data_IF_980329095141
#
_entry.id   IF_980329095141
#
_cell.length_a   1.000
_cell.length_b   1.000
_cell.length_c   1.000
_cell.angle_alpha   90.00
_cell.angle_beta   90.00
_cell.angle_gamma   90.00
#
_symmetry.space_group_name_H-M   'P 1'
#
loop_
_entity.id
_entity.type
_entity.pdbx_description
1 polymer ?
#
# COMPACT_ATOMS: atom_id res chain seq x y z
N UNK A 1 37.43 -17.31 -74.15
CA UNK A 1 37.09 -15.83 -73.54
C UNK A 1 35.65 -16.35 -72.38
N UNK A 2 35.99 -15.67 -71.40
CA UNK A 2 34.77 -16.09 -70.53
C UNK A 2 34.58 -14.64 -69.76
N UNK A 3 33.29 -14.30 -70.14
CA UNK A 3 32.97 -12.85 -69.57
C UNK A 3 32.82 -12.95 -67.75
N UNK A 4 33.31 -12.00 -67.23
CA UNK A 4 33.41 -12.14 -65.27
C UNK A 4 31.75 -10.96 -65.66
N UNK A 5 30.82 -11.87 -65.08
CA UNK A 5 29.64 -10.65 -64.65
C UNK A 5 30.17 -10.09 -63.08
N UNK A 6 30.11 -8.86 -63.03
CA UNK A 6 30.32 -7.97 -62.14
C UNK A 6 28.77 -7.90 -61.36
N UNK A 7 28.87 -8.44 -60.17
CA UNK A 7 27.47 -8.09 -59.25
C UNK A 7 27.27 -7.21 -58.14
N UNK A 8 27.04 -5.86 -58.53
CA UNK A 8 27.15 -4.93 -57.56
C UNK A 8 25.95 -4.98 -56.80
N UNK A 9 26.08 -5.31 -55.59
CA UNK A 9 25.23 -5.14 -54.71
C UNK A 9 25.05 -3.77 -53.64
N UNK A 10 23.95 -3.40 -54.47
CA UNK A 10 23.53 -2.00 -53.63
C UNK A 10 22.50 -2.34 -52.05
N UNK A 11 23.82 -1.66 -51.04
CA UNK A 11 23.09 -2.01 -49.57
C UNK A 11 22.53 -0.88 -49.45
N UNK A 12 21.14 -1.03 -49.49
CA UNK A 12 20.08 0.03 -49.21
C UNK A 12 20.23 -0.10 -47.44
N UNK A 13 21.01 0.79 -46.98
CA UNK A 13 20.60 0.35 -45.46
C UNK A 13 19.66 1.31 -44.53
N UNK A 14 18.09 0.45 -44.44
CA UNK A 14 17.36 0.96 -43.88
C UNK A 14 17.37 1.01 -41.82
N UNK A 15 17.37 2.64 -41.86
CA UNK A 15 17.55 2.96 -40.72
C UNK A 15 16.22 3.13 -40.09
N UNK A 16 16.01 1.89 -38.76
CA UNK A 16 15.13 1.78 -37.91
C UNK A 16 15.32 3.01 -36.95
N UNK A 17 14.86 4.30 -37.26
CA UNK A 17 14.45 5.18 -36.35
C UNK A 17 13.68 4.18 -35.09
N UNK A 18 14.31 4.16 -33.79
CA UNK A 18 13.94 3.67 -32.59
C UNK A 18 13.38 4.69 -31.65
N UNK A 19 11.87 5.60 -32.31
CA UNK A 19 11.43 6.51 -31.58
C UNK A 19 10.57 5.42 -30.13
N UNK A 20 11.63 5.64 -29.19
CA UNK A 20 11.47 5.26 -27.57
C UNK A 20 10.55 6.05 -27.44
N UNK A 21 9.11 5.55 -27.74
CA UNK A 21 7.99 6.34 -26.63
C UNK A 21 8.77 6.01 -24.98
N UNK A 22 8.77 7.01 -25.04
CA UNK A 22 8.85 7.00 -22.89
C UNK A 22 7.57 6.74 -22.46
N UNK A 23 7.26 5.38 -22.59
CA UNK A 23 5.90 5.26 -21.58
C UNK A 23 6.10 6.03 -20.18
N UNK A 24 5.34 6.37 -20.22
CA UNK A 24 6.14 7.30 -18.77
C UNK A 24 4.70 6.49 -17.83
N UNK A 25 5.58 5.88 -17.10
CA UNK A 25 4.55 5.28 -15.99
C UNK A 25 3.56 6.05 -15.08
N UNK A 26 2.54 6.14 -15.99
CA UNK A 26 1.66 6.67 -15.22
C UNK A 26 1.02 5.79 -13.84
N UNK A 27 1.60 6.36 -13.13
CA UNK A 27 1.09 5.24 -11.65
C UNK A 27 -0.22 5.48 -11.63
N UNK A 28 -0.63 4.11 -12.33
CA UNK A 28 -2.75 3.89 -11.77
C UNK A 28 -3.19 4.51 -10.58
N UNK A 29 -3.52 5.81 -10.65
CA UNK A 29 -4.09 5.76 -9.46
C UNK A 29 -5.24 4.77 -8.58
N UNK A 30 -5.05 4.16 -7.40
CA UNK A 30 -5.94 3.10 -7.30
C UNK A 30 -7.19 3.56 -6.99
N UNK A 31 -8.50 2.74 -7.10
CA UNK A 31 -9.62 3.21 -7.36
C UNK A 31 -10.26 4.08 -6.50
N UNK A 32 -9.55 3.41 -4.98
CA UNK A 32 -10.30 4.29 -4.10
C UNK A 32 -9.29 5.82 -3.25
N UNK A 33 -8.43 6.06 -4.06
CA UNK A 33 -7.98 7.53 -4.21
C UNK A 33 -8.70 8.66 -4.80
N UNK A 34 -10.24 8.22 -4.98
CA UNK A 34 -10.63 9.42 -6.18
C UNK A 34 -10.77 10.72 -5.36
N UNK A 35 -10.78 11.84 -6.16
CA UNK A 35 -11.23 13.39 -5.77
C UNK A 35 -13.18 13.50 -5.42
N UNK A 36 -13.23 13.98 -4.65
CA UNK A 36 -14.51 14.91 -4.14
C UNK A 36 -16.02 14.69 -5.39
N UNK A 37 -16.76 14.19 -5.41
CA UNK A 37 -17.61 14.47 -6.41
C UNK A 37 -18.76 15.60 -6.06
N UNK A 38 -19.01 16.44 -7.22
CA UNK A 38 -20.28 16.91 -6.94
C UNK A 38 -21.31 16.85 -6.20
N UNK A 39 -21.55 17.70 -5.22
CA UNK A 39 -21.66 19.08 -5.30
C UNK A 39 -20.15 19.35 -4.64
N UNK A 40 -19.82 18.74 -3.86
CA UNK A 40 -18.33 18.81 -3.03
C UNK A 40 -17.32 19.04 -4.07
N UNK A 41 -17.03 20.61 -3.27
CA UNK A 41 -15.31 21.10 -4.09
C UNK A 41 -14.14 20.27 -4.51
N UNK A 42 -13.51 20.07 -5.58
CA UNK A 42 -12.09 19.23 -5.70
C UNK A 42 -11.20 19.85 -4.88
N UNK A 43 -10.80 18.60 -4.30
CA UNK A 43 -9.27 18.78 -2.95
C UNK A 43 -8.20 19.31 -4.51
N UNK A 44 -7.49 20.32 -3.60
CA UNK A 44 -6.44 20.45 -4.81
C UNK A 44 -5.10 19.46 -4.42
N UNK A 45 -4.94 18.74 -3.47
CA UNK A 45 -3.89 17.90 -3.32
C UNK A 45 -4.86 16.48 -3.22
N UNK A 46 -4.54 15.37 -3.44
CA UNK A 46 -5.17 14.35 -2.94
C UNK A 46 -4.00 13.47 -2.27
N UNK A 47 -4.41 12.50 -1.19
CA UNK A 47 -3.86 11.76 -0.71
C UNK A 47 -2.95 10.51 -1.26
N UNK A 48 -1.72 10.40 -0.96
CA UNK A 48 -1.36 9.11 -1.68
C UNK A 48 -1.46 7.47 -0.74
N UNK A 49 -1.75 6.75 -1.77
CA UNK A 49 -1.96 5.15 -1.12
C UNK A 49 -1.12 5.35 -0.04
N UNK A 50 -1.31 4.18 0.81
CA UNK A 50 -0.57 3.92 2.43
C UNK A 50 0.51 2.94 1.71
N UNK A 51 1.76 3.30 1.90
CA UNK A 51 2.94 2.99 1.13
C UNK A 51 3.41 3.28 0.47
N UNK A 52 3.03 3.99 -0.15
CA UNK A 52 3.75 4.61 -1.40
C UNK A 52 4.71 5.24 -1.38
N UNK A 53 5.08 5.99 -0.45
CA UNK A 53 6.08 6.44 0.35
C UNK A 53 6.81 5.81 1.51
N UNK A 54 8.27 5.41 1.23
CA UNK A 54 8.90 4.20 1.83
C UNK A 54 9.84 5.36 2.77
N UNK A 55 10.27 4.69 4.36
CA UNK A 55 11.02 5.82 5.16
C UNK A 55 12.42 4.93 4.64
N UNK A 56 13.33 5.89 5.04
CA UNK A 56 15.01 5.64 4.85
C UNK A 56 15.72 5.98 5.85
N UNK A 57 16.66 5.17 6.00
CA UNK A 57 17.80 5.85 7.14
C UNK A 57 16.97 5.62 8.39
N UNK A 58 17.34 6.99 9.31
CA UNK A 58 17.18 7.08 10.58
C UNK A 58 15.46 7.03 10.93
N UNK A 59 14.66 7.07 10.26
CA UNK A 59 13.21 6.76 9.83
C UNK A 59 12.72 5.80 9.89
N UNK A 60 13.35 5.11 8.35
CA UNK A 60 13.05 3.81 8.71
C UNK A 60 13.38 2.84 10.16
N UNK A 61 14.91 3.05 10.56
CA UNK A 61 15.13 2.65 11.57
C UNK A 61 14.19 2.65 13.09
N UNK A 62 13.68 3.97 13.15
CA UNK A 62 12.40 4.38 13.95
C UNK A 62 11.41 3.53 13.62
N UNK A 63 10.63 3.36 12.23
CA UNK A 63 9.81 2.38 12.63
C UNK A 63 10.06 1.23 12.46
N UNK A 64 11.36 0.50 12.28
CA UNK A 64 11.79 -0.88 12.79
C UNK A 64 11.72 -0.69 14.03
N UNK A 65 12.30 -0.03 14.61
CA UNK A 65 11.81 -0.43 16.36
C UNK A 65 10.74 -0.16 16.93
N UNK A 66 9.55 0.56 16.36
CA UNK A 66 8.02 0.53 16.39
C UNK A 66 7.94 -0.80 15.82
N UNK A 67 7.94 -1.34 14.89
CA UNK A 67 7.63 -2.69 15.17
C UNK A 67 8.30 -3.88 15.78
N UNK A 68 8.96 -3.87 16.33
CA UNK A 68 9.94 -4.78 17.40
C UNK A 68 9.49 -4.55 18.40
N UNK A 69 9.42 -3.22 19.29
CA UNK A 69 8.85 -2.64 20.21
C UNK A 69 7.23 -2.77 20.30
N UNK A 70 6.51 -1.63 21.34
CA UNK A 70 5.53 -2.10 21.95
C UNK A 70 4.29 -2.15 21.08
N UNK A 71 4.58 -1.09 19.65
CA UNK A 71 3.18 -1.26 18.56
C UNK A 71 3.23 -1.76 18.16
N UNK A 72 4.20 -3.44 17.85
CA UNK A 72 3.95 -4.10 16.81
C UNK A 72 3.91 -5.52 17.46
N UNK A 73 4.20 -5.39 19.08
CA UNK A 73 3.90 -6.70 19.90
C UNK A 73 2.77 -6.71 20.86
N UNK A 74 2.17 -5.46 21.06
CA UNK A 74 0.70 -5.11 22.18
C UNK A 74 -0.63 -6.00 21.88
N UNK A 75 -0.87 -6.38 21.05
CA UNK A 75 -1.37 -7.85 21.10
C UNK A 75 -0.92 -8.88 21.46
N UNK A 76 0.46 -9.32 22.39
CA UNK A 76 0.98 -10.24 23.32
C UNK A 76 0.81 -9.12 24.36
N UNK A 77 1.35 -8.08 24.55
CA UNK A 77 1.58 -7.74 25.64
C UNK A 77 0.12 -7.28 26.81
N UNK A 78 -0.57 -6.69 26.09
CA UNK A 78 -1.93 -6.83 26.73
C UNK A 78 -3.32 -6.62 25.75
N UNK A 79 -2.83 -8.87 25.92
CA UNK A 79 -4.08 -9.44 25.14
C UNK A 79 -5.94 -9.18 25.35
N UNK A 80 -6.01 -8.47 26.54
CA UNK A 80 -7.53 -7.59 26.79
C UNK A 80 -7.97 -6.32 26.18
N UNK A 81 -6.80 -6.04 25.59
CA UNK A 81 -7.21 -4.68 24.83
C UNK A 81 -6.77 -4.60 23.33
N UNK A 82 -6.06 -5.84 23.15
CA UNK A 82 -5.63 -5.92 21.21
C UNK A 82 -5.19 -6.89 20.75
N UNK A 83 -5.35 -8.12 21.95
CA UNK A 83 -5.05 -9.59 21.45
C UNK A 83 -6.09 -10.31 21.42
N UNK A 84 -6.66 -11.52 21.37
CA UNK A 84 -7.57 -12.48 20.98
C UNK A 84 -9.21 -12.22 21.90
N UNK A 85 -8.42 -11.61 23.26
CA UNK A 85 -10.35 -11.16 24.09
C UNK A 85 -10.69 -9.57 23.98
N UNK A 86 -9.79 -8.83 22.95
CA UNK A 86 -10.27 -7.34 23.00
C UNK A 86 -11.95 -7.54 22.19
N UNK A 87 -12.55 -6.82 22.99
CA UNK A 87 -13.85 -6.95 22.61
C UNK A 87 -14.40 -6.35 21.47
N UNK A 88 -13.74 -5.28 20.49
CA UNK A 88 -13.79 -4.91 19.28
C UNK A 88 -13.82 -5.97 18.44
N UNK A 89 -13.43 -7.02 18.33
CA UNK A 89 -13.10 -8.39 17.91
C UNK A 89 -14.09 -9.69 18.24
N UNK A 90 -15.21 -9.08 18.98
CA UNK A 90 -16.48 -9.92 19.75
C UNK A 90 -15.91 -10.78 20.66
N UNK A 91 -14.55 -10.39 21.51
CA UNK A 91 -14.49 -11.04 22.83
C UNK A 91 -14.74 -10.13 24.04
N UNK A 92 -14.52 -10.63 25.35
CA UNK A 92 -15.30 -10.38 26.42
C UNK A 92 -14.19 -9.61 27.37
N UNK A 93 -13.10 -8.70 26.53
CA UNK A 93 -12.31 -7.61 26.71
C UNK A 93 -12.92 -6.51 26.55
N UNK A 94 -11.89 -5.35 26.67
CA UNK A 94 -11.93 -3.89 26.20
C UNK A 94 -12.65 -3.99 24.99
N UNK A 95 -13.54 -3.09 24.80
CA UNK A 95 -14.25 -1.75 24.40
C UNK A 95 -14.37 -0.99 23.66
N UNK A 96 -13.23 -0.72 24.52
CA UNK A 96 -12.87 0.86 24.49
C UNK A 96 -11.85 1.50 23.36
N UNK A 97 -11.92 2.82 23.13
CA UNK A 97 -11.10 3.16 22.18
C UNK A 97 -9.54 3.14 22.27
N UNK A 98 -8.84 2.39 22.92
CA UNK A 98 -7.55 1.83 23.37
C UNK A 98 -7.03 0.51 21.91
N UNK A 99 -8.19 -0.23 21.60
CA UNK A 99 -7.48 -1.23 20.06
C UNK A 99 -7.91 0.00 19.07
N UNK A 100 -8.92 0.53 18.72
CA UNK A 100 -8.72 1.65 17.90
C UNK A 100 -7.69 2.54 17.55
N UNK A 101 -6.71 3.57 18.66
CA UNK A 101 -5.97 3.95 18.59
C UNK A 101 -4.66 2.66 18.20
N UNK A 102 -4.34 1.69 18.54
CA UNK A 102 -3.50 1.18 18.06
C UNK A 102 -3.43 0.66 16.92
N UNK A 103 -4.89 -0.01 16.64
CA UNK A 103 -4.59 -0.09 14.66
C UNK A 103 -4.58 1.18 13.82
N UNK A 104 -4.63 2.20 14.51
CA UNK A 104 -4.50 3.45 13.91
C UNK A 104 -3.02 3.72 13.70
N UNK A 105 -2.19 3.42 14.67
CA UNK A 105 -0.78 3.28 14.36
C UNK A 105 -0.28 1.88 13.66
N UNK A 106 -1.06 1.06 13.89
CA UNK A 106 -0.65 -0.07 13.18
C UNK A 106 -0.42 -0.21 11.91
N UNK A 107 -1.92 -0.20 11.14
CA UNK A 107 -2.01 -0.46 9.83
C UNK A 107 -1.33 1.04 9.08
N UNK A 108 -1.13 2.11 9.23
CA UNK A 108 0.09 2.80 8.61
C UNK A 108 1.86 2.05 8.76
N UNK A 109 2.54 1.54 10.05
CA UNK A 109 3.09 0.95 10.22
C UNK A 109 3.47 -0.06 9.33
N UNK A 110 2.43 -0.82 9.04
CA UNK A 110 2.35 -2.45 8.58
C UNK A 110 2.85 -1.93 6.91
N UNK A 111 2.12 -0.72 6.19
CA UNK A 111 1.57 -0.98 4.92
C UNK A 111 3.36 0.08 4.54
N UNK A 112 3.48 0.85 5.47
CA UNK A 112 5.20 1.93 5.42
C UNK A 112 6.55 0.77 5.14
N UNK A 113 6.23 0.34 5.98
CA UNK A 113 7.06 -0.87 6.45
C UNK A 113 7.29 -1.98 5.47
N UNK A 114 5.96 -2.32 4.56
CA UNK A 114 5.31 -3.93 3.71
C UNK A 114 5.60 -5.05 4.79
N UNK A 115 5.69 -5.56 5.62
CA UNK A 115 5.59 -5.98 6.73
C UNK A 115 4.48 -7.13 6.43
N UNK A 116 4.57 -8.05 6.33
CA UNK A 116 3.36 -9.18 6.12
C UNK A 116 3.12 -9.54 7.22
N UNK A 117 3.95 -9.86 8.41
CA UNK A 117 3.48 -10.02 9.70
C UNK A 117 2.40 -8.87 10.38
N UNK A 118 2.93 -7.32 10.46
CA UNK A 118 1.81 -6.42 10.84
C UNK A 118 0.96 -6.81 9.60
N UNK A 119 0.51 -6.70 8.59
CA UNK A 119 -0.41 -6.70 7.98
C UNK A 119 -1.35 -7.61 8.10
N UNK A 120 -0.98 -9.31 8.55
CA UNK A 120 -1.56 -9.95 9.08
C UNK A 120 -2.65 -10.06 10.84
N UNK A 121 -2.09 -9.16 11.25
CA UNK A 121 -2.12 -8.32 12.83
C UNK A 121 -3.53 -7.30 12.49
N UNK A 122 -3.57 -7.09 11.67
CA UNK A 122 -4.69 -5.53 10.50
C UNK A 122 -5.74 -5.92 10.85
N UNK A 123 -5.15 -7.51 9.68
CA UNK A 123 -6.10 -7.20 8.54
C UNK A 123 -7.60 -7.71 9.47
N UNK A 124 -7.75 -8.85 10.70
CA UNK A 124 -8.69 -9.21 11.38
C UNK A 124 -9.67 -8.05 11.67
N UNK A 125 -9.04 -6.85 12.03
CA UNK A 125 -9.73 -5.61 12.43
C UNK A 125 -10.55 -4.88 11.65
N UNK A 126 -9.89 -5.18 10.56
CA UNK A 126 -10.48 -4.30 9.21
C UNK A 126 -11.88 -5.08 9.01
N UNK A 127 -11.36 -6.80 9.16
CA UNK A 127 -12.58 -7.46 8.25
C UNK A 127 -13.86 -7.85 9.18
N UNK A 128 -13.63 -7.47 10.98
CA UNK A 128 -14.54 -7.47 11.54
C UNK A 128 -15.42 -5.61 11.19
N UNK A 129 -14.38 -4.70 11.61
CA UNK A 129 -14.91 -3.41 11.27
C UNK A 129 -16.54 -3.64 10.06
N UNK A 130 -15.78 -4.32 8.98
CA UNK A 130 -17.10 -4.34 7.67
C UNK A 130 -17.95 -5.37 7.62
N UNK A 131 -17.56 -6.64 8.14
CA UNK A 131 -18.48 -7.74 8.65
C UNK A 131 -19.58 -7.62 9.59
N UNK A 132 -19.30 -6.55 10.95
CA UNK A 132 -20.06 -6.55 11.66
C UNK A 132 -20.79 -5.25 11.43
N UNK A 133 -21.06 -4.44 10.33
CA UNK A 133 -21.50 -3.14 10.27
C UNK A 133 -22.97 -3.65 10.03
N UNK A 134 -23.99 -3.15 10.63
CA UNK A 134 -25.37 -3.57 10.48
C UNK A 134 -26.19 -2.92 9.21
N UNK A 135 -27.12 -3.25 8.89
CA UNK A 135 -28.13 -2.84 7.67
C UNK A 135 -28.77 -1.54 7.75
N UNK A 136 -28.16 -0.95 8.85
CA UNK A 136 -28.66 0.54 8.71
C UNK A 136 -27.07 1.41 9.00
N UNK A 137 -26.13 0.59 8.25
CA UNK A 137 -24.78 1.43 7.93
C UNK A 137 -23.95 1.36 9.44
N UNK A 138 -24.28 1.19 10.71
CA UNK A 138 -24.00 1.21 12.19
C UNK A 138 -23.01 0.29 12.42
#
# INVERSE_FOLDING_TARGET
>A
MKKKNTFTYLLIGLGLCFSSLGSGLRADTPENYTNNRYPLVRKPLMELPLGSIKAKGWLQEMLVRQKNGATGQMDKLYPLVMGERNGWLGGDGDQWERGPYWIDGLLPLAYILDDAQLKAKVQPWIEWALKSQREDGF
#
